data_IF_555108004327
#
_entry.id   IF_555108004327
#
_cell.length_a   1.000
_cell.length_b   1.000
_cell.length_c   1.000
_cell.angle_alpha   90.00
_cell.angle_beta   90.00
_cell.angle_gamma   90.00
#
_symmetry.space_group_name_H-M   'P 1'
#
loop_
_entity.id
_entity.type
_entity.pdbx_description
1 polymer ?
#
# COMPACT_ATOMS: atom_id res chain seq x y z
N UNK A 1 2.71 -18.08 -50.50
CA UNK A 1 2.57 -17.81 -48.86
C UNK A 1 2.59 -16.43 -48.19
N UNK A 2 1.52 -16.35 -47.70
CA UNK A 2 1.13 -15.13 -46.74
C UNK A 2 1.24 -15.26 -45.25
N UNK A 3 2.06 -14.32 -44.41
CA UNK A 3 2.30 -14.38 -43.30
C UNK A 3 0.80 -13.84 -42.75
N UNK A 4 0.06 -14.28 -41.95
CA UNK A 4 -0.98 -13.93 -41.46
C UNK A 4 -0.29 -12.77 -39.96
N UNK A 5 -1.08 -11.35 -40.21
CA UNK A 5 -0.64 -10.57 -38.84
C UNK A 5 -1.42 -11.19 -38.11
N UNK A 6 -1.48 -10.80 -36.76
CA UNK A 6 -2.57 -10.89 -35.56
C UNK A 6 -2.42 -11.85 -34.48
N UNK A 7 -1.84 -11.35 -33.37
CA UNK A 7 -1.51 -11.95 -32.23
C UNK A 7 -1.25 -10.82 -30.94
N UNK A 8 -1.99 -9.24 -31.44
CA UNK A 8 -2.54 -8.82 -29.92
C UNK A 8 -3.54 -9.12 -29.60
N UNK A 9 -3.52 -10.24 -28.80
CA UNK A 9 -4.69 -10.53 -27.96
C UNK A 9 -4.48 -9.66 -26.69
N UNK A 10 -5.67 -8.58 -26.74
CA UNK A 10 -6.34 -7.59 -25.92
C UNK A 10 -5.95 -8.05 -24.37
N UNK A 11 -5.44 -7.49 -23.43
CA UNK A 11 -5.21 -7.99 -22.30
C UNK A 11 -6.40 -7.38 -21.97
N UNK A 12 -7.94 -8.30 -21.73
CA UNK A 12 -9.17 -8.11 -20.89
C UNK A 12 -9.04 -8.73 -20.04
N UNK A 13 -8.61 -7.52 -19.00
CA UNK A 13 -8.32 -7.73 -17.46
C UNK A 13 -9.40 -8.19 -16.83
N UNK A 14 -9.61 -9.81 -17.02
CA UNK A 14 -10.62 -10.46 -15.79
C UNK A 14 -11.00 -9.60 -14.40
N UNK A 15 -12.48 -9.16 -14.44
CA UNK A 15 -12.41 -8.33 -13.34
C UNK A 15 -12.52 -8.95 -11.64
N UNK A 16 -12.64 -10.52 -12.24
CA UNK A 16 -12.97 -11.73 -10.86
C UNK A 16 -11.02 -11.84 -10.50
N UNK A 17 -10.26 -11.76 -10.88
CA UNK A 17 -8.86 -12.38 -10.91
C UNK A 17 -8.67 -11.71 -9.41
N UNK A 18 -8.44 -11.79 -8.36
CA UNK A 18 -7.82 -11.57 -7.08
C UNK A 18 -6.80 -10.70 -7.74
N UNK A 19 -6.39 -8.98 -7.18
CA UNK A 19 -5.59 -8.35 -7.76
C UNK A 19 -4.36 -9.14 -6.58
N UNK A 20 -3.30 -9.31 -7.12
CA UNK A 20 -2.43 -10.23 -6.44
C UNK A 20 -1.32 -9.10 -6.76
N UNK A 21 -1.74 -7.39 -6.34
CA UNK A 21 -0.98 -6.96 -6.49
C UNK A 21 0.12 -6.76 -5.47
N UNK A 22 1.04 -7.26 -4.85
CA UNK A 22 1.71 -7.31 -3.91
C UNK A 22 2.57 -5.84 -3.27
N UNK A 23 2.47 -6.61 -1.61
CA UNK A 23 2.71 -5.12 -0.88
C UNK A 23 4.10 -3.92 -1.82
N UNK A 24 5.00 -5.09 -2.41
CA UNK A 24 6.07 -4.00 -3.40
C UNK A 24 5.57 -3.08 -4.50
N UNK A 25 4.43 -3.50 -5.05
CA UNK A 25 3.79 -2.72 -6.07
C UNK A 25 3.13 -1.56 -5.90
N UNK A 26 2.38 -1.78 -4.69
CA UNK A 26 1.76 -0.13 -4.01
C UNK A 26 2.86 0.39 -3.49
N UNK A 27 3.90 0.04 -2.84
CA UNK A 27 5.21 1.16 -2.68
C UNK A 27 6.02 1.54 -3.78
N UNK A 28 6.10 1.11 -4.80
CA UNK A 28 6.39 1.59 -6.08
C UNK A 28 5.56 2.39 -6.63
N UNK A 29 3.87 2.06 -6.56
CA UNK A 29 3.10 3.28 -7.35
C UNK A 29 3.33 4.61 -5.93
N UNK A 30 3.07 4.41 -4.95
CA UNK A 30 3.17 5.55 -4.02
C UNK A 30 4.64 6.31 -4.47
N UNK A 31 6.01 5.14 -4.55
CA UNK A 31 7.09 6.38 -4.42
C UNK A 31 6.95 6.68 -6.14
N UNK A 32 6.41 6.64 -7.00
CA UNK A 32 6.24 7.30 -8.45
C UNK A 32 5.02 8.37 -8.62
N UNK A 33 3.92 8.46 -7.68
CA UNK A 33 3.19 9.24 -7.42
C UNK A 33 3.61 10.45 -6.48
N UNK A 34 4.41 9.75 -5.23
CA UNK A 34 4.41 11.41 -4.20
C UNK A 34 6.40 11.31 -3.77
N UNK A 35 6.60 10.20 -4.53
CA UNK A 35 8.16 10.51 -3.82
C UNK A 35 8.23 9.67 -2.66
N UNK A 36 9.88 9.97 -2.37
CA UNK A 36 10.13 9.35 -1.00
C UNK A 36 9.29 9.83 0.18
N UNK A 37 9.59 9.16 1.30
CA UNK A 37 8.06 9.30 2.59
C UNK A 37 9.62 10.43 2.89
N UNK A 38 10.79 10.34 3.03
CA UNK A 38 11.79 11.40 3.65
C UNK A 38 11.62 12.60 3.48
N UNK A 39 11.65 13.29 1.95
CA UNK A 39 10.76 14.32 1.63
C UNK A 39 9.51 15.30 2.01
N UNK A 40 9.07 14.38 3.02
CA UNK A 40 7.89 15.13 3.67
C UNK A 40 7.99 14.86 5.32
N UNK A 41 7.40 16.12 6.60
CA UNK A 41 7.27 16.01 7.43
C UNK A 41 6.87 15.09 8.15
N UNK A 42 7.08 13.94 9.21
CA UNK A 42 6.38 13.10 9.73
C UNK A 42 5.26 13.71 10.57
N UNK A 43 3.94 13.27 10.00
CA UNK A 43 2.46 13.60 10.12
C UNK A 43 2.16 12.98 11.15
N UNK A 44 2.55 12.54 12.29
CA UNK A 44 2.64 11.84 13.76
C UNK A 44 3.29 13.24 14.27
N UNK A 45 2.47 13.50 15.91
CA UNK A 45 2.83 14.82 16.51
C UNK A 45 4.39 15.29 16.96
N UNK A 46 5.30 14.48 16.31
CA UNK A 46 6.79 14.94 16.68
C UNK A 46 7.69 15.82 16.00
N UNK A 47 7.29 16.61 14.69
CA UNK A 47 8.52 17.49 14.29
C UNK A 47 8.85 16.89 13.78
N UNK A 48 9.62 16.04 13.59
CA UNK A 48 10.96 15.11 13.00
C UNK A 48 10.47 15.26 11.45
N UNK A 49 11.65 15.05 10.43
CA UNK A 49 11.09 14.40 8.78
C UNK A 49 10.73 13.03 9.23
N UNK A 50 10.03 12.74 8.33
CA UNK A 50 9.51 11.56 8.08
C UNK A 50 10.45 10.35 7.50
N UNK A 51 10.12 9.06 7.76
CA UNK A 51 11.42 8.01 7.49
C UNK A 51 10.92 6.76 6.45
N UNK A 52 8.92 6.33 6.35
CA UNK A 52 8.62 5.53 6.25
C UNK A 52 7.29 6.08 5.43
N UNK A 53 6.64 5.33 5.24
CA UNK A 53 5.24 5.43 4.41
C UNK A 53 4.56 4.54 5.38
N UNK A 54 3.55 4.95 6.00
CA UNK A 54 2.75 4.03 6.99
C UNK A 54 0.52 4.25 6.48
N UNK A 55 0.47 2.73 6.03
CA UNK A 55 -0.87 2.93 5.35
C UNK A 55 -1.89 2.95 6.74
N UNK A 56 -2.89 3.85 6.54
CA UNK A 56 -4.04 4.36 7.30
C UNK A 56 -5.08 3.30 7.68
N UNK A 57 -4.90 2.34 6.91
CA UNK A 57 -5.88 1.42 7.08
C UNK A 57 -7.45 1.54 6.97
N UNK A 58 -7.59 2.64 5.99
CA UNK A 58 -8.74 3.27 5.39
C UNK A 58 -9.05 2.75 4.43
N UNK A 59 -8.83 2.06 3.20
CA UNK A 59 -9.05 1.94 2.19
C UNK A 59 -10.52 0.95 2.10
N UNK A 60 -11.51 1.10 1.40
CA UNK A 60 -12.54 -0.28 1.40
C UNK A 60 -11.76 -0.95 0.70
N UNK A 61 -10.81 -1.21 -0.30
CA UNK A 61 -10.84 -1.99 -1.48
C UNK A 61 -8.88 -2.31 -0.60
N UNK A 62 -8.99 -2.72 0.29
CA UNK A 62 -7.65 -3.19 1.17
C UNK A 62 -7.18 -4.61 0.78
N UNK A 63 -5.88 -4.50 0.26
CA UNK A 63 -5.31 -5.42 0.21
C UNK A 63 -4.44 -6.29 0.91
N UNK A 64 -4.19 -7.78 0.82
CA UNK A 64 -3.70 -8.59 1.84
C UNK A 64 -1.92 -8.71 1.18
N UNK A 65 -0.86 -8.60 1.20
CA UNK A 65 0.38 -9.44 0.84
C UNK A 65 0.93 -10.27 2.29
N UNK A 66 1.36 -11.45 1.92
CA UNK A 66 2.63 -11.70 3.26
C UNK A 66 3.96 -11.15 2.26
N UNK A 67 4.25 -10.65 3.86
CA UNK A 67 5.53 -10.15 3.71
C UNK A 67 6.67 -10.40 4.56
N UNK A 68 7.67 -11.00 4.61
CA UNK A 68 8.55 -11.57 5.31
C UNK A 68 7.78 -13.00 6.18
N UNK A 69 7.13 -13.78 6.12
CA UNK A 69 6.37 -14.65 6.21
C UNK A 69 5.24 -14.10 6.82
N UNK A 70 4.94 -12.89 7.04
CA UNK A 70 3.82 -12.14 7.84
C UNK A 70 2.60 -11.35 6.75
N UNK A 71 1.17 -11.77 7.08
CA UNK A 71 0.57 -10.70 6.35
C UNK A 71 0.03 -9.26 6.52
N UNK A 72 0.68 -8.47 5.70
CA UNK A 72 0.49 -7.01 5.73
C UNK A 72 -0.44 -6.61 4.75
N UNK A 73 -1.04 -5.86 4.97
CA UNK A 73 -2.16 -5.09 5.10
C UNK A 73 -1.52 -3.50 3.97
N UNK A 74 -2.17 -3.38 2.62
CA UNK A 74 -1.71 -2.25 1.59
C UNK A 74 -3.09 -1.94 1.35
N UNK A 75 -2.78 -0.87 0.47
CA UNK A 75 -3.46 -0.31 -0.74
C UNK A 75 -2.76 0.14 -2.15
N UNK A 76 -3.72 0.02 -3.13
CA UNK A 76 -3.00 0.56 -4.49
C UNK A 76 -3.54 2.16 -4.66
N UNK A 77 -4.13 2.69 -3.58
CA UNK A 77 -4.36 4.28 -3.79
C UNK A 77 -3.07 4.71 -3.29
N UNK A 78 -2.18 5.49 -3.71
CA UNK A 78 -1.40 6.56 -2.58
C UNK A 78 -2.13 7.51 -1.67
N UNK A 79 -2.92 8.02 -1.51
CA UNK A 79 -3.56 8.81 -0.66
C UNK A 79 -3.88 8.34 0.31
N UNK A 80 -3.78 7.16 0.60
CA UNK A 80 -4.11 5.67 2.13
C UNK A 80 -2.80 5.85 2.70
N UNK A 81 -1.55 6.29 2.30
CA UNK A 81 -0.46 6.27 3.18
C UNK A 81 0.01 7.42 3.59
N UNK A 82 0.31 7.62 4.80
CA UNK A 82 1.12 8.98 5.66
C UNK A 82 2.16 8.81 5.92
N UNK A 83 3.32 9.71 5.50
CA UNK A 83 4.77 9.90 5.68
C UNK A 83 5.01 9.89 7.33
N UNK A 84 5.91 8.87 7.85
CA UNK A 84 5.77 8.97 9.56
C UNK A 84 7.09 8.86 9.56
N UNK A 85 8.15 9.44 10.40
CA UNK A 85 8.95 8.41 11.36
C UNK A 85 9.08 7.36 12.40
N UNK A 86 9.78 6.72 12.05
CA UNK A 86 10.00 4.92 12.74
C UNK A 86 8.89 4.95 13.96
N UNK A 87 9.52 5.85 15.09
CA UNK A 87 8.22 5.66 16.17
C UNK A 87 7.01 5.96 16.07
N UNK A 88 6.82 6.81 15.64
CA UNK A 88 5.56 7.39 15.07
C UNK A 88 4.58 6.37 14.41
N UNK A 89 5.49 5.96 13.72
CA UNK A 89 5.17 4.48 12.78
C UNK A 89 4.34 3.40 13.47
N UNK A 90 5.23 2.94 13.97
CA UNK A 90 5.44 1.72 15.19
C UNK A 90 4.05 2.00 16.02
N UNK A 91 3.87 3.14 16.43
CA UNK A 91 2.62 3.55 17.28
C UNK A 91 1.14 3.88 16.83
N UNK A 92 1.38 4.00 15.82
CA UNK A 92 0.05 3.82 14.82
C UNK A 92 -0.21 2.86 14.21
N UNK A 93 0.48 2.10 14.09
CA UNK A 93 0.07 0.54 14.01
C UNK A 93 -0.36 -0.19 15.21
N UNK A 94 0.69 -0.11 15.82
CA UNK A 94 -0.27 -0.66 17.23
C UNK A 94 -1.62 -0.40 17.74
N UNK A 95 -1.75 1.07 17.56
CA UNK A 95 -3.47 1.67 17.80
C UNK A 95 -4.37 1.33 16.89
N UNK A 96 -3.97 0.94 15.33
CA UNK A 96 -4.72 0.39 14.38
C UNK A 96 -4.98 -1.29 14.66
N UNK A 97 -4.05 -1.94 15.06
CA UNK A 97 -4.08 -2.82 15.36
C UNK A 97 -5.08 -3.39 16.49
N UNK A 98 -4.93 -2.39 17.84
CA UNK A 98 -5.64 -2.29 18.89
C UNK A 98 -7.41 -2.29 18.29
N UNK A 99 -7.58 -1.12 18.23
CA UNK A 99 -8.94 -0.52 17.12
C UNK A 99 -9.59 -1.93 16.72
N UNK A 100 -8.94 -2.48 15.64
CA UNK A 100 -9.30 -3.51 14.87
C UNK A 100 -9.56 -4.89 15.96
N UNK A 101 -9.52 -5.15 16.83
CA UNK A 101 -9.06 -6.16 17.90
C UNK A 101 -10.22 -5.87 18.79
N UNK A 102 -10.31 -4.63 18.60
CA UNK A 102 -12.06 -4.19 20.02
C UNK A 102 -13.15 -3.66 18.32
N UNK A 103 -13.04 -3.45 17.20
CA UNK A 103 -14.18 -3.19 15.96
C UNK A 103 -14.97 -4.26 15.91
N UNK A 104 -14.28 -6.07 16.43
CA UNK A 104 -14.96 -7.76 16.01
C UNK A 104 -15.70 -7.92 16.96
N UNK A 105 -16.39 -7.16 18.31
CA UNK A 105 -17.26 -7.89 18.92
C UNK A 105 -18.66 -6.89 18.73
#
# INVERSE_FOLDING_TARGET
MSASSDVFRAWDADPDQPRVVGYRAAHMRLLAARGRATSYPCMGDCGRPAAEWAYDNSDPDELVATVNGAPRRNSLDPDRYQPMCRPCHRHFDRTHRALRVYATW
#
